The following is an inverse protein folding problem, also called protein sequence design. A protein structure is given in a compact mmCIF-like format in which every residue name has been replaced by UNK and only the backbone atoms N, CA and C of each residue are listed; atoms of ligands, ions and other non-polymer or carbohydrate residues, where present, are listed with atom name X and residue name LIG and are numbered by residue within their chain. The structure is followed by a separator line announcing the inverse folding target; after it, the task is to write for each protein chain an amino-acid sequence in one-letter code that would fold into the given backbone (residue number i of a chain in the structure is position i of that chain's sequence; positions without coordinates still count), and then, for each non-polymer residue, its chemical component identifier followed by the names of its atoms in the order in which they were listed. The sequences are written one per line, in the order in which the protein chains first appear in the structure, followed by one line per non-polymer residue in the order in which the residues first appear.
data_IF_122231499110
#
_entry.id   IF_122231499110
#
_cell.length_a   1.000
_cell.length_b   1.000
_cell.length_c   1.000
_cell.angle_alpha   90.00
_cell.angle_beta   90.00
_cell.angle_gamma   90.00
#
_symmetry.space_group_name_H-M   'P 1'
#
loop_
_entity.id
_entity.type
_entity.pdbx_description
1 polymer ?
#
# COMPACT_ATOMS: atom_id res chain seq x y z
N UNK A 1 -21.73 7.37 -5.90
CA UNK A 1 -21.26 7.15 -7.22
C UNK A 1 -19.36 7.39 -7.50
N UNK A 2 -18.94 6.59 -6.91
CA UNK A 2 -17.24 7.05 -6.83
C UNK A 2 -16.93 6.90 -8.71
N UNK A 3 -16.54 7.97 -9.07
CA UNK A 3 -15.99 7.42 -10.57
C UNK A 3 -14.50 6.87 -10.55
N UNK A 4 -14.67 5.65 -10.52
CA UNK A 4 -13.29 4.67 -10.96
C UNK A 4 -13.30 5.54 -12.66
N UNK A 5 -12.00 6.29 -12.47
CA UNK A 5 -11.55 6.91 -13.23
C UNK A 5 -10.94 5.51 -14.35
N UNK A 6 -11.69 4.81 -15.14
CA UNK A 6 -11.18 4.24 -16.25
C UNK A 6 -10.16 4.52 -17.09
N UNK A 7 -9.18 4.07 -16.21
CA UNK A 7 -7.68 4.44 -16.89
C UNK A 7 -7.10 3.92 -17.95
N UNK A 8 -7.82 3.65 -19.06
CA UNK A 8 -7.00 3.78 -20.66
C UNK A 8 -5.68 3.20 -20.49
N UNK A 9 -5.28 1.80 -20.53
CA UNK A 9 -4.07 1.71 -19.93
C UNK A 9 -3.38 1.01 -21.55
N UNK A 10 -4.55 1.49 -22.82
CA UNK A 10 -4.09 1.25 -24.11
C UNK A 10 -3.21 2.06 -24.32
N UNK A 11 -2.14 2.73 -23.65
CA UNK A 11 -1.24 3.60 -24.39
C UNK A 11 -0.10 3.79 -22.90
N UNK A 12 -0.09 2.35 -22.46
CA UNK A 12 1.20 2.15 -21.17
C UNK A 12 2.75 2.36 -22.20
N UNK A 13 3.19 3.61 -22.15
CA UNK A 13 4.81 3.81 -22.69
C UNK A 13 5.55 3.29 -21.30
N UNK A 14 6.50 3.39 -22.00
CA UNK A 14 8.04 3.22 -21.22
C UNK A 14 8.19 4.51 -20.14
N UNK A 15 7.76 5.62 -20.44
CA UNK A 15 8.16 6.67 -19.80
C UNK A 15 6.88 6.82 -18.76
N UNK A 16 5.44 6.22 -19.45
CA UNK A 16 4.37 6.27 -18.18
C UNK A 16 5.07 5.29 -16.88
N UNK A 17 5.53 4.29 -17.33
CA UNK A 17 5.63 3.60 -16.34
C UNK A 17 6.91 3.56 -15.57
N UNK A 18 7.87 4.70 -16.02
CA UNK A 18 9.24 5.25 -14.87
C UNK A 18 8.45 6.27 -14.08
N UNK A 19 7.23 7.23 -14.92
CA UNK A 19 6.29 8.52 -14.15
C UNK A 19 5.78 7.77 -12.79
N UNK A 20 5.35 6.67 -13.10
CA UNK A 20 4.19 5.94 -12.64
C UNK A 20 5.15 5.27 -11.01
N UNK A 21 6.53 4.70 -11.43
CA UNK A 21 7.65 4.00 -10.68
C UNK A 21 7.66 4.90 -9.55
N UNK A 22 8.21 6.32 -9.89
CA UNK A 22 8.77 7.36 -9.38
C UNK A 22 7.47 7.96 -8.42
N UNK A 23 6.40 7.89 -8.91
CA UNK A 23 4.71 8.40 -8.15
C UNK A 23 4.71 6.77 -7.02
N UNK A 24 4.53 5.71 -7.14
CA UNK A 24 4.46 4.73 -6.49
C UNK A 24 5.70 4.75 -5.30
N UNK A 25 7.17 5.01 -5.57
CA UNK A 25 7.72 4.82 -4.59
C UNK A 25 8.02 5.65 -3.48
N UNK A 26 7.11 6.71 -3.95
CA UNK A 26 6.90 8.21 -3.29
C UNK A 26 5.80 8.01 -1.96
N UNK A 27 4.38 7.20 -2.45
CA UNK A 27 3.25 6.79 -1.42
C UNK A 27 3.65 5.25 -0.90
N UNK A 28 3.63 4.53 -1.48
CA UNK A 28 4.13 2.93 -0.63
C UNK A 28 4.61 3.28 0.73
N UNK A 29 5.62 4.06 0.49
CA UNK A 29 6.38 4.39 2.69
C UNK A 29 5.50 5.25 3.06
N UNK A 30 5.10 6.21 2.68
CA UNK A 30 4.21 7.16 2.69
C UNK A 30 3.51 6.53 4.29
N UNK A 31 3.37 6.93 5.28
CA UNK A 31 2.27 6.67 6.25
C UNK A 31 0.61 7.45 6.26
N UNK A 32 1.04 8.24 5.63
CA UNK A 32 -0.25 9.10 5.16
C UNK A 32 -1.51 8.67 4.45
N UNK A 33 -0.63 7.53 3.42
CA UNK A 33 -1.55 6.30 2.54
C UNK A 33 -1.84 5.35 3.10
N UNK A 34 -1.39 4.52 4.71
CA UNK A 34 -1.89 3.88 5.20
C UNK A 34 -2.58 4.50 6.26
N UNK A 35 -2.86 5.40 6.88
CA UNK A 35 -3.83 6.08 7.48
C UNK A 35 -4.89 7.06 7.07
N UNK A 36 -4.98 7.51 6.10
CA UNK A 36 -5.90 8.54 5.75
C UNK A 36 -6.54 8.65 4.10
N UNK A 37 -5.78 8.29 3.24
CA UNK A 37 -6.49 8.12 2.23
C UNK A 37 -5.47 7.09 1.37
N UNK A 38 -6.56 5.75 0.79
CA UNK A 38 -8.06 5.26 0.28
C UNK A 38 -8.15 4.06 -0.10
N UNK A 39 -7.06 3.29 -0.23
CA UNK A 39 -6.85 2.18 -1.06
C UNK A 39 -6.14 0.96 -0.52
N UNK A 40 -6.94 -0.46 -0.36
CA UNK A 40 -6.23 -1.29 0.10
C UNK A 40 -5.21 -1.73 0.00
N UNK A 41 -4.31 -2.62 0.62
CA UNK A 41 -2.98 -2.86 -0.36
C UNK A 41 -3.05 -3.97 -1.28
N UNK A 42 -4.65 -4.72 -1.38
CA UNK A 42 -4.90 -5.55 -2.95
C UNK A 42 -4.47 -4.25 -4.16
N UNK A 43 -5.11 -3.40 -3.69
CA UNK A 43 -5.32 -2.08 -4.97
C UNK A 43 -3.77 -2.16 -5.67
N UNK A 44 -3.02 -1.71 -4.47
CA UNK A 44 -1.59 -1.12 -4.92
C UNK A 44 -0.99 -2.61 -5.51
N UNK A 45 -1.26 -3.60 -5.34
CA UNK A 45 -0.55 -4.76 -5.44
C UNK A 45 -1.03 -4.94 -7.01
N UNK A 46 -2.07 -4.97 -7.62
CA UNK A 46 -2.81 -5.12 -8.62
C UNK A 46 -2.28 -4.06 -9.53
N UNK A 47 -2.24 -3.04 -8.83
CA UNK A 47 -1.05 -1.78 -9.76
C UNK A 47 -0.24 -2.04 -10.27
N UNK A 48 1.00 -2.28 -9.05
CA UNK A 48 2.23 -2.96 -9.74
C UNK A 48 2.13 -4.15 -10.34
N UNK A 49 1.03 -4.70 -10.23
CA UNK A 49 1.54 -6.42 -11.26
C UNK A 49 0.77 -5.99 -13.10
N UNK A 50 0.08 -5.01 -12.88
CA UNK A 50 -0.31 -4.62 -14.31
C UNK A 50 0.76 -3.75 -14.85
N UNK A 51 1.36 -3.09 -13.92
CA UNK A 51 2.70 -2.48 -14.64
C UNK A 51 3.79 -3.24 -15.31
N UNK A 52 3.69 -4.46 -14.31
CA UNK A 52 4.77 -5.49 -14.58
C UNK A 52 4.37 -6.56 -15.68
N UNK A 53 3.46 -6.37 -16.12
CA UNK A 53 2.78 -7.20 -17.27
C UNK A 53 2.90 -6.21 -18.63
N UNK A 54 3.07 -4.78 -18.74
CA UNK A 54 2.60 -3.92 -19.96
C UNK A 54 3.96 -4.45 -20.97
N UNK A 55 3.25 -4.37 -22.06
CA UNK A 55 4.11 -4.52 -23.63
C UNK A 55 5.80 -3.58 -23.63
N UNK A 56 5.47 -2.57 -22.84
CA UNK A 56 6.25 -1.38 -22.85
C UNK A 56 8.20 -1.54 -21.77
N UNK A 57 7.45 -2.50 -20.73
CA UNK A 57 8.34 -2.55 -19.86
C UNK A 57 9.46 -2.51 -19.69
N UNK A 58 10.13 -2.26 -19.65
CA UNK A 58 12.00 -2.27 -20.05
C UNK A 58 12.43 -3.37 -18.38
N UNK A 59 13.46 -4.37 -18.81
CA UNK A 59 13.75 -5.25 -17.39
C UNK A 59 14.46 -4.37 -16.09
N UNK A 60 14.99 -3.47 -15.99
CA UNK A 60 15.21 -2.35 -14.88
C UNK A 60 13.73 -1.82 -14.38
N UNK A 61 12.96 -1.88 -15.03
CA UNK A 61 11.69 -0.84 -14.72
C UNK A 61 10.79 -1.99 -13.97
N UNK A 62 10.94 -3.17 -14.47
CA UNK A 62 10.19 -4.96 -13.62
C UNK A 62 11.02 -4.93 -12.30
N UNK A 63 12.47 -4.29 -12.63
CA UNK A 63 12.70 -4.90 -11.11
C UNK A 63 12.62 -4.02 -10.08
N UNK A 64 12.46 -2.72 -10.26
CA UNK A 64 12.30 -2.23 -9.26
C UNK A 64 10.83 -2.12 -8.92
N UNK A 65 9.83 -2.46 -10.31
CA UNK A 65 8.72 -2.82 -9.96
C UNK A 65 8.59 -3.69 -8.65
N UNK A 66 9.18 -5.13 -8.65
CA UNK A 66 9.33 -5.70 -8.33
C UNK A 66 9.63 -5.45 -6.29
N UNK A 67 10.89 -4.80 -6.58
CA UNK A 67 11.24 -3.86 -5.15
C UNK A 67 10.16 -3.21 -4.55
N UNK A 68 9.29 -2.47 -5.18
CA UNK A 68 8.27 -1.94 -4.57
C UNK A 68 6.94 -3.11 -4.05
N UNK A 69 6.74 -3.58 -5.13
CA UNK A 69 5.92 -4.73 -4.16
C UNK A 69 6.58 -5.88 -3.23
N UNK A 70 7.73 -5.74 -2.90
CA UNK A 70 7.99 -6.16 -1.71
C UNK A 70 8.29 -5.36 -0.13
N UNK A 71 8.19 -4.24 -0.58
CA UNK A 71 8.21 -2.94 0.07
C UNK A 71 6.91 -2.98 0.93
N UNK A 72 5.50 -2.82 -0.02
CA UNK A 72 4.76 -3.11 -0.25
C UNK A 72 3.77 -4.13 0.94
N UNK A 73 4.81 -5.17 1.07
CA UNK A 73 3.88 -6.49 1.74
C UNK A 73 4.65 -6.14 2.98
N UNK A 74 5.95 -5.84 2.94
CA UNK A 74 6.50 -5.36 4.67
C UNK A 74 5.43 -4.29 5.21
N UNK A 75 5.17 -3.60 4.48
CA UNK A 75 4.55 -2.67 4.76
C UNK A 75 3.27 -2.87 5.66
N UNK A 76 2.81 -3.98 5.03
CA UNK A 76 1.43 -4.44 5.22
C UNK A 76 1.24 -5.89 6.31
N UNK A 77 2.49 -6.19 6.37
CA UNK A 77 2.87 -7.13 7.54
C UNK A 77 3.36 -6.01 8.59
N UNK A 78 3.41 -5.15 8.30
CA UNK A 78 3.73 -4.04 10.00
C UNK A 78 2.71 -3.56 10.46
N UNK A 79 1.57 -3.15 9.40
CA UNK A 79 0.58 -2.47 9.65
C UNK A 79 -0.24 -3.32 10.40
N UNK A 80 -0.05 -5.01 10.04
CA UNK A 80 -1.27 -5.98 10.33
C UNK A 80 -0.87 -5.97 11.79
N UNK A 81 0.63 -6.18 12.17
CA UNK A 81 1.44 -6.87 13.46
C UNK A 81 1.35 -5.85 13.97
N UNK A 82 0.99 -4.23 14.01
CA UNK A 82 0.76 -3.23 15.04
C UNK A 82 -0.18 -3.50 15.55
N UNK A 83 -0.45 -4.53 16.78
CA UNK A 83 -1.34 -4.22 17.57
C UNK A 83 -1.90 -2.66 18.15
N UNK A 84 -3.43 -2.41 18.22
CA UNK A 84 -4.17 -1.17 18.39
C UNK A 84 -3.32 -1.28 19.59
N UNK A 85 -2.52 -0.01 19.60
CA UNK A 85 -2.25 0.76 20.97
C UNK A 85 -3.87 1.50 21.37
N UNK A 86 -4.50 0.90 22.28
CA UNK A 86 -6.12 0.83 22.69
C UNK A 86 -6.15 -0.43 23.31
N UNK A 87 -5.90 -1.50 23.34
CA UNK A 87 -6.23 -2.36 24.01
C UNK A 87 -5.85 -2.07 25.38
N UNK A 88 -6.09 -1.11 26.54
CA UNK A 88 -6.07 -1.41 27.55
C UNK A 88 -6.73 -2.81 28.26
N UNK A 89 -5.87 -3.31 28.91
CA UNK A 89 -6.08 -4.39 29.62
C UNK A 89 -7.42 -4.00 30.59
N UNK A 90 -8.25 -3.72 30.71
CA UNK A 90 -10.08 -3.80 31.60
C UNK A 90 -9.58 -4.80 32.23
N UNK A 91 -8.73 -4.89 32.84
CA UNK A 91 -8.44 -6.01 33.79
C UNK A 91 -8.12 -6.38 34.86
N UNK A 92 -8.03 -4.73 35.87
CA UNK A 92 -7.50 -4.84 37.22
C UNK A 92 -9.01 -4.91 37.90
N UNK A 93 -9.58 -5.75 38.59
CA UNK A 93 -10.13 -6.08 39.48
C UNK A 93 -10.38 -4.56 40.42
N UNK A 94 -12.37 -4.25 40.43
CA UNK A 94 -13.44 -4.15 41.45
C UNK A 94 -12.73 -5.36 42.57
N UNK A 95 -12.03 -3.98 43.51
CA UNK A 95 -12.27 -4.48 44.85
C UNK A 95 -11.28 -3.74 45.64
N UNK A 96 -12.00 -2.57 46.83
CA UNK A 96 -13.47 -2.76 47.89
C UNK A 96 -13.39 -1.68 48.34
N UNK A 97 -14.51 -1.30 48.80
CA UNK A 97 -14.96 -0.03 49.35
C UNK A 97 -14.26 0.19 50.49
N UNK A 98 -14.40 1.13 50.81
CA UNK A 98 -14.33 1.80 52.32
C UNK A 98 -15.13 0.97 53.57
N UNK A 99 -14.57 1.20 54.90
CA UNK A 99 -15.08 1.99 55.96
C UNK A 99 -13.69 2.07 57.34
#
# INVERSE_FOLDING_TARGET
MGVTQERNFTYITAHFIEQEIGHLARMIPSRHWHRSAAWPVSYWRERIEALRHAPAIAPEQRAELSALLDELERIAQQLTSSPKRGEMPKGEARRISAA
#
